data_IF_252856246810
#
_entry.id   IF_252856246810
#
_cell.length_a   1.000
_cell.length_b   1.000
_cell.length_c   1.000
_cell.angle_alpha   90.00
_cell.angle_beta   90.00
_cell.angle_gamma   90.00
#
_symmetry.space_group_name_H-M   'P 1'
#
loop_
_entity.id
_entity.type
_entity.pdbx_description
1 polymer ?
#
# COMPACT_ATOMS: atom_id res chain seq x y z
N UNK A 1 -0.78 -38.61 -23.89
CA UNK A 1 -0.49 -37.04 -23.94
C UNK A 1 -1.49 -36.00 -24.57
N UNK A 2 -2.95 -36.45 -24.20
CA UNK A 2 -4.00 -35.21 -24.04
C UNK A 2 -4.48 -35.47 -22.43
N UNK A 3 -4.96 -36.44 -21.64
CA UNK A 3 -4.82 -36.37 -20.46
C UNK A 3 -3.71 -36.19 -19.53
N UNK A 4 -2.37 -35.74 -19.36
CA UNK A 4 -1.44 -35.31 -18.63
C UNK A 4 -1.59 -33.63 -19.41
N UNK A 5 -1.75 -33.65 -20.18
CA UNK A 5 -1.99 -31.72 -20.45
C UNK A 5 -3.59 -31.36 -19.74
N UNK A 6 -4.69 -32.04 -19.73
CA UNK A 6 -5.90 -31.83 -18.99
C UNK A 6 -5.64 -32.01 -17.38
N UNK A 7 -4.70 -32.31 -17.12
CA UNK A 7 -3.93 -32.29 -15.15
C UNK A 7 -3.29 -30.59 -15.45
N UNK A 8 -2.92 -30.84 -16.68
CA UNK A 8 -1.52 -30.03 -16.27
C UNK A 8 -2.24 -28.34 -16.22
N UNK A 9 -2.97 -28.06 -17.18
CA UNK A 9 -4.25 -26.82 -17.51
C UNK A 9 -4.25 -26.04 -16.22
N UNK A 10 -5.20 -26.92 -15.46
CA UNK A 10 -5.89 -26.47 -14.29
C UNK A 10 -4.50 -25.75 -13.45
N UNK A 11 -3.71 -26.34 -13.18
CA UNK A 11 -2.50 -26.34 -12.28
C UNK A 11 -1.81 -24.95 -12.98
N UNK A 12 -1.79 -24.43 -14.54
CA UNK A 12 -1.27 -23.57 -14.79
C UNK A 12 -2.22 -21.97 -14.71
N UNK A 13 -3.67 -22.35 -14.73
CA UNK A 13 -4.17 -21.18 -14.85
C UNK A 13 -4.17 -20.74 -13.63
N UNK A 14 -4.43 -21.84 -12.46
CA UNK A 14 -4.13 -21.67 -11.35
C UNK A 14 -3.19 -20.54 -10.65
N UNK A 15 -1.73 -20.69 -11.07
CA UNK A 15 -0.79 -20.37 -10.97
C UNK A 15 -0.81 -19.02 -11.53
N UNK A 16 -1.29 -19.01 -13.18
CA UNK A 16 -1.23 -17.28 -13.75
C UNK A 16 -2.36 -17.00 -13.00
N UNK A 17 -3.74 -17.19 -13.01
CA UNK A 17 -4.24 -16.20 -12.04
C UNK A 17 -3.84 -15.80 -10.33
N UNK A 18 -3.03 -16.94 -9.87
CA UNK A 18 -2.27 -16.36 -8.57
C UNK A 18 -1.26 -15.44 -9.03
N UNK A 19 0.13 -14.84 -9.82
CA UNK A 19 0.56 -14.27 -10.13
C UNK A 19 0.11 -13.12 -10.93
N UNK A 20 -1.45 -13.29 -11.33
CA UNK A 20 -1.99 -12.12 -11.65
C UNK A 20 -2.20 -11.10 -10.24
N UNK A 21 -3.16 -11.98 -9.88
CA UNK A 21 -3.90 -11.77 -8.47
C UNK A 21 -3.09 -10.66 -7.72
N UNK A 22 -1.72 -10.98 -7.03
CA UNK A 22 -0.52 -11.16 -6.40
C UNK A 22 -0.20 -9.18 -7.20
N UNK A 23 0.26 -9.68 -8.21
CA UNK A 23 0.51 -8.36 -9.33
C UNK A 23 -0.39 -7.21 -8.89
N UNK A 24 -1.41 -7.47 -9.00
CA UNK A 24 -2.44 -6.57 -8.46
C UNK A 24 -2.19 -5.98 -6.97
N UNK A 25 -2.20 -6.78 -6.53
CA UNK A 25 -2.02 -6.47 -4.78
C UNK A 25 -0.49 -5.42 -4.71
N UNK A 26 0.64 -5.98 -5.44
CA UNK A 26 1.95 -5.34 -5.46
C UNK A 26 1.63 -3.90 -6.12
N UNK A 27 1.01 -3.75 -6.69
CA UNK A 27 0.67 -2.35 -7.56
C UNK A 27 -0.19 -1.19 -6.28
N UNK A 28 -0.44 -1.84 -5.52
CA UNK A 28 -1.91 -1.39 -4.58
C UNK A 28 -0.67 -0.91 -3.37
N UNK A 29 0.16 -2.56 -3.20
CA UNK A 29 1.18 -2.08 -1.87
C UNK A 29 2.09 -0.38 -2.43
N UNK A 30 2.99 -0.89 -3.26
CA UNK A 30 3.67 -0.25 -4.00
C UNK A 30 3.20 1.44 -4.12
N UNK A 31 1.82 1.55 -4.47
CA UNK A 31 1.53 3.03 -4.29
C UNK A 31 1.09 3.65 -3.38
N UNK A 32 0.85 2.85 -2.18
CA UNK A 32 0.56 3.18 -0.58
C UNK A 32 1.95 3.32 -0.09
N UNK A 33 3.40 2.72 -0.23
CA UNK A 33 4.39 3.19 -0.05
C UNK A 33 4.53 4.59 -0.39
N UNK A 34 4.41 4.67 -1.86
CA UNK A 34 5.06 5.84 -2.55
C UNK A 34 4.49 7.08 -1.99
N UNK A 35 2.99 6.65 -0.99
CA UNK A 35 1.87 7.91 -0.31
C UNK A 35 2.85 7.97 0.90
N UNK A 36 3.04 7.08 1.09
CA UNK A 36 3.73 6.92 2.80
C UNK A 36 5.03 8.04 2.71
N UNK A 37 6.22 7.86 1.72
CA UNK A 37 7.39 8.68 1.58
C UNK A 37 7.12 10.10 0.62
N UNK A 38 6.15 10.27 0.17
CA UNK A 38 5.75 11.62 0.20
C UNK A 38 5.36 12.37 1.22
N UNK A 39 4.41 11.91 2.15
CA UNK A 39 3.92 12.10 3.39
C UNK A 39 5.48 12.51 4.06
N UNK A 40 6.30 11.53 4.58
CA UNK A 40 7.17 11.94 5.18
C UNK A 40 8.56 12.86 4.61
N UNK A 41 8.64 12.84 3.76
CA UNK A 41 9.06 14.06 2.49
C UNK A 41 8.62 15.30 3.11
N UNK A 42 7.20 15.59 2.53
CA UNK A 42 6.27 16.84 2.82
C UNK A 42 6.54 17.03 4.41
N UNK A 43 6.95 16.28 5.79
CA UNK A 43 6.66 16.42 6.86
C UNK A 43 8.06 17.05 6.97
N UNK A 44 9.51 17.26 6.41
CA UNK A 44 10.69 17.59 6.94
C UNK A 44 10.42 18.64 6.55
N UNK A 45 9.79 19.55 5.73
CA UNK A 45 9.26 21.03 5.42
C UNK A 45 8.50 21.45 6.88
N UNK A 46 7.80 20.76 7.79
CA UNK A 46 7.19 21.55 8.95
C UNK A 46 7.92 22.23 10.12
N UNK A 47 7.72 23.02 10.82
CA UNK A 47 8.33 23.76 11.60
C UNK A 47 8.25 23.24 12.90
N UNK A 48 7.19 22.69 12.94
CA UNK A 48 6.78 21.95 14.63
C UNK A 48 5.83 21.06 14.20
N UNK A 49 5.83 20.14 15.76
CA UNK A 49 5.18 18.69 15.26
C UNK A 49 3.82 18.77 14.38
N UNK A 50 3.31 20.00 14.48
CA UNK A 50 1.49 20.00 14.47
C UNK A 50 1.36 20.02 12.89
N UNK A 51 2.44 21.02 12.42
CA UNK A 51 2.77 21.14 10.91
C UNK A 51 3.25 19.94 10.43
N UNK A 52 4.35 19.56 10.59
CA UNK A 52 4.96 18.43 10.39
C UNK A 52 3.52 17.17 10.17
N UNK A 53 2.30 16.98 10.95
CA UNK A 53 1.98 16.26 10.99
C UNK A 53 0.56 16.39 9.89
N UNK A 54 0.35 17.87 9.68
CA UNK A 54 -0.62 18.42 9.07
C UNK A 54 -0.06 18.46 7.52
N UNK A 55 1.55 18.21 7.10
CA UNK A 55 1.80 18.74 5.86
C UNK A 55 2.39 17.08 5.62
N UNK A 56 2.14 16.10 6.58
CA UNK A 56 2.77 14.46 6.21
C UNK A 56 1.25 13.74 5.92
N UNK A 57 -0.12 14.27 6.52
CA UNK A 57 -1.29 13.67 6.25
C UNK A 57 -1.88 14.44 4.93
N UNK A 58 -1.41 15.87 5.11
CA UNK A 58 -2.03 16.23 3.78
C UNK A 58 -1.44 15.62 2.55
N UNK A 59 0.37 15.60 2.06
CA UNK A 59 0.41 15.11 1.07
C UNK A 59 0.50 13.72 0.65
N UNK A 60 0.46 12.41 1.80
CA UNK A 60 -0.17 11.27 1.44
C UNK A 60 -1.24 10.85 1.12
N UNK A 61 -2.23 12.08 1.47
CA UNK A 61 -3.74 11.74 0.95
C UNK A 61 -3.74 12.66 -0.04
N UNK A 62 -3.08 13.38 -0.71
CA UNK A 62 -3.27 13.70 -2.16
C UNK A 62 -2.81 13.22 -3.15
N UNK A 63 -1.35 12.65 -2.60
CA UNK A 63 -0.94 10.81 -3.65
C UNK A 63 -1.75 10.17 -4.02
N UNK A 64 -2.72 9.83 -2.67
CA UNK A 64 -3.63 8.32 -2.73
C UNK A 64 -4.45 8.80 -3.84
N UNK A 65 -5.09 10.20 -3.81
CA UNK A 65 -6.28 10.70 -4.32
C UNK A 65 -6.21 10.46 -5.98
N UNK A 66 -4.84 11.31 -6.52
CA UNK A 66 -4.51 12.01 -7.23
C UNK A 66 -4.14 10.41 -8.24
N UNK A 67 -3.95 8.87 -7.78
CA UNK A 67 -3.69 7.72 -8.29
C UNK A 67 -4.99 7.29 -8.46
N UNK A 68 -6.60 7.97 -8.23
CA UNK A 68 -7.95 8.07 -8.72
C UNK A 68 -8.18 6.43 -8.34
N UNK A 69 -7.14 5.16 -7.95
CA UNK A 69 -8.34 3.70 -8.10
C UNK A 69 -8.42 3.43 -6.57
N UNK A 70 -7.85 4.59 -5.79
CA UNK A 70 -8.01 3.62 -3.89
C UNK A 70 -9.35 4.45 -3.17
N UNK A 71 -10.34 3.56 -2.61
CA UNK A 71 -11.14 4.40 -2.16
C UNK A 71 -10.75 4.78 -0.25
N UNK A 72 -10.86 6.13 -0.55
CA UNK A 72 -10.22 6.96 0.45
C UNK A 72 -10.97 6.26 1.55
N UNK A 73 -12.37 5.70 1.83
CA UNK A 73 -12.35 5.07 3.11
C UNK A 73 -12.09 3.89 3.80
N UNK A 74 -11.45 3.43 3.11
CA UNK A 74 -10.68 2.21 3.41
C UNK A 74 -8.96 2.62 3.20
N UNK A 75 -8.64 3.91 3.35
CA UNK A 75 -7.37 4.55 3.60
C UNK A 75 -7.12 4.79 4.59
N UNK A 76 -6.70 4.75 5.95
CA UNK A 76 -5.71 5.24 7.03
C UNK A 76 -4.43 5.90 7.03
N UNK A 77 -4.34 7.39 7.15
CA UNK A 77 -3.16 7.86 7.61
C UNK A 77 -2.55 7.91 8.74
N UNK A 78 -1.96 7.31 9.36
CA UNK A 78 -1.59 7.61 10.85
C UNK A 78 0.22 8.54 10.62
N UNK A 79 0.66 9.42 11.55
CA UNK A 79 1.79 10.01 11.74
C UNK A 79 2.13 10.14 13.29
N UNK A 80 3.29 8.85 13.51
CA UNK A 80 3.88 8.90 14.69
C UNK A 80 5.52 9.78 14.93
N UNK A 81 5.33 10.68 15.85
CA UNK A 81 6.40 11.24 16.20
C UNK A 81 7.10 10.44 17.96
N UNK A 82 8.58 10.23 17.28
CA UNK A 82 9.24 9.93 18.46
C UNK A 82 10.63 10.91 18.64
N UNK A 83 11.40 10.40 19.13
CA UNK A 83 12.66 10.78 19.83
C UNK A 83 13.60 11.06 18.26
N UNK A 84 13.70 12.15 17.95
CA UNK A 84 14.56 12.68 16.53
C UNK A 84 13.82 11.72 15.01
N UNK A 85 12.80 11.13 15.10
CA UNK A 85 12.07 10.56 14.39
C UNK A 85 10.31 10.39 14.07
N UNK A 86 10.08 10.97 12.95
CA UNK A 86 8.86 10.76 11.91
C UNK A 86 8.53 9.87 11.13
N UNK A 87 7.88 9.01 11.63
CA UNK A 87 6.58 8.16 10.74
C UNK A 87 5.85 8.11 10.50
N UNK A 88 5.56 7.98 9.19
CA UNK A 88 4.51 7.83 8.67
C UNK A 88 4.13 6.45 8.43
N UNK A 89 2.56 6.08 8.60
CA UNK A 89 1.71 4.41 8.51
C UNK A 89 0.67 4.69 7.77
N UNK A 90 0.47 4.38 6.37
CA UNK A 90 -0.30 4.39 5.65
C UNK A 90 -0.89 2.88 5.54
N UNK A 91 -2.01 2.66 5.90
CA UNK A 91 -3.10 1.40 5.52
C UNK A 91 -3.75 1.38 5.06
N UNK A 92 -4.32 0.11 4.31
CA UNK A 92 -5.22 -0.01 3.28
C UNK A 92 -5.74 -1.10 3.11
N UNK A 93 -7.28 -1.17 3.56
CA UNK A 93 -8.13 -2.32 3.58
C UNK A 93 -8.07 -2.81 2.08
N UNK A 94 -7.99 -3.69 1.38
CA UNK A 94 -8.29 -4.28 0.68
C UNK A 94 -9.29 -5.75 0.44
N UNK A 95 -9.90 -5.67 1.78
CA UNK A 95 -10.89 -7.01 1.73
C UNK A 95 -12.19 -7.08 1.06
N UNK A 96 -12.64 -5.90 0.04
CA UNK A 96 -13.81 -5.90 -1.08
C UNK A 96 -13.01 -5.58 -2.52
N UNK A 97 -11.49 -5.53 -2.61
CA UNK A 97 -10.85 -5.35 -4.36
C UNK A 97 -11.60 -7.08 -4.78
N UNK A 98 -12.55 -6.96 -5.74
CA UNK A 98 -12.76 -8.33 -6.11
C UNK A 98 -11.85 -9.01 -7.50
N UNK A 99 -10.47 -7.98 -7.58
CA UNK A 99 -9.33 -9.02 -8.52
C UNK A 99 -8.27 -9.23 -8.03
N UNK A 100 -8.52 -9.04 -6.69
CA UNK A 100 -7.40 -9.40 -5.83
C UNK A 100 -7.99 -11.00 -4.81
N UNK A 101 -8.85 -11.20 -5.33
CA UNK A 101 -9.81 -12.46 -4.70
C UNK A 101 -10.48 -13.28 -5.76
N UNK A 102 -10.10 -14.50 -6.30
CA UNK A 102 -9.96 -15.39 -6.55
C UNK A 102 -10.33 -16.72 -6.04
N UNK A 103 -11.26 -17.50 -6.27
CA UNK A 103 -12.01 -18.32 -5.65
C UNK A 103 -11.23 -19.84 -5.59
N UNK A 104 -10.47 -19.73 -6.87
CA UNK A 104 -9.89 -21.10 -6.71
C UNK A 104 -8.15 -20.13 -6.83
N UNK A 105 -7.74 -19.66 -6.32
CA UNK A 105 -6.67 -19.47 -5.76
C UNK A 105 -6.38 -18.72 -3.99
N UNK A 106 -4.97 -19.15 -3.77
CA UNK A 106 -4.90 -17.95 -2.56
C UNK A 106 -4.65 -16.85 -2.03
N UNK A 107 -5.74 -15.69 -1.95
CA UNK A 107 -6.42 -14.69 -1.91
C UNK A 107 -4.51 -13.86 -0.82
N UNK A 108 -4.31 -13.49 -1.19
CA UNK A 108 -3.34 -12.14 -0.78
C UNK A 108 -3.55 -11.37 0.17
N UNK A 109 -2.60 -10.77 1.55
CA UNK A 109 -3.41 -10.55 2.90
C UNK A 109 -4.12 -8.70 2.37
N UNK A 110 -5.50 -8.73 3.40
CA UNK A 110 -6.24 -8.13 2.90
C UNK A 110 -6.24 -6.54 3.43
N UNK A 111 -5.09 -6.37 4.60
CA UNK A 111 -4.74 -5.35 4.82
C UNK A 111 -2.85 -5.06 4.41
N UNK A 112 -2.96 -3.47 3.68
CA UNK A 112 -1.87 -3.62 3.21
C UNK A 112 -1.65 -2.28 4.06
N UNK A 113 -0.47 -2.59 4.70
CA UNK A 113 0.84 -1.97 5.55
C UNK A 113 1.93 -0.89 5.21
N UNK A 114 2.11 0.06 4.98
CA UNK A 114 3.50 0.83 4.67
C UNK A 114 3.94 1.67 5.33
N UNK A 115 5.26 1.85 5.13
CA UNK A 115 5.80 3.05 6.33
C UNK A 115 6.79 3.42 5.96
N UNK A 116 7.13 4.82 6.27
CA UNK A 116 8.16 5.93 5.53
C UNK A 116 8.82 6.24 7.08
N UNK A 117 9.92 6.75 7.33
CA UNK A 117 10.54 7.12 8.39
C UNK A 117 11.43 8.13 8.34
N UNK A 118 11.63 9.54 8.38
CA UNK A 118 12.59 10.15 8.59
C UNK A 118 12.96 10.45 10.08
N UNK A 119 14.03 10.98 9.88
CA UNK A 119 15.09 11.60 11.00
C UNK A 119 14.99 13.36 11.44
N UNK A 120 14.53 13.88 12.05
CA UNK A 120 13.80 15.09 12.47
C UNK A 120 15.00 15.61 13.00
N UNK A 121 16.28 15.29 12.64
CA UNK A 121 17.59 16.28 12.97
C UNK A 121 18.88 15.26 12.91
N UNK A 122 19.71 15.75 11.98
CA UNK A 122 21.17 14.86 12.17
C UNK A 122 22.01 16.51 12.20
N UNK A 123 23.14 16.35 13.22
CA UNK A 123 24.18 16.61 13.82
C UNK A 123 25.10 15.75 13.74
#
# INVERSE_FOLDING_TARGET
MLIEFAVLLPVMLMLTFGIISYAWWFLVANGIQQAANDGARAAIAGLDATERRNLATGKATEHLKNLGRYDMQRATIAVSEGTGQLTITVTYDASRDGNLRLPFVPAPPSRIVQRATILLGGL
#
